data_IF_644795889738
#
_entry.id   IF_644795889738
#
_cell.length_a   1.000
_cell.length_b   1.000
_cell.length_c   1.000
_cell.angle_alpha   90.00
_cell.angle_beta   90.00
_cell.angle_gamma   90.00
#
_symmetry.space_group_name_H-M   'P 1'
#
loop_
_entity.id
_entity.type
_entity.pdbx_description
1 polymer ?
#
# COMPACT_ATOMS: atom_id res chain seq x y z
N UNK A 1 -22.96 2.87 -10.61
CA UNK A 1 -21.19 3.45 -9.99
C UNK A 1 -20.68 4.59 -10.59
N UNK A 2 -20.49 5.24 -9.50
CA UNK A 2 -19.93 6.40 -9.09
C UNK A 2 -18.43 7.21 -9.65
N UNK A 3 -18.51 7.63 -11.09
CA UNK A 3 -17.35 7.64 -11.21
C UNK A 3 -16.93 9.26 -11.09
N UNK A 4 -16.05 9.06 -9.92
CA UNK A 4 -15.24 10.08 -9.52
C UNK A 4 -13.86 10.33 -10.97
N UNK A 5 -13.82 11.65 -12.09
CA UNK A 5 -12.56 11.54 -12.57
C UNK A 5 -12.52 13.29 -12.31
N UNK A 6 -11.14 13.55 -11.27
CA UNK A 6 -10.99 14.59 -11.01
C UNK A 6 -10.19 15.52 -12.15
N UNK A 7 -11.20 16.80 -12.79
CA UNK A 7 -10.93 17.78 -13.48
C UNK A 7 -9.01 18.34 -13.29
N UNK A 8 -8.52 18.09 -14.53
CA UNK A 8 -7.04 18.73 -14.79
C UNK A 8 -7.43 19.10 -15.99
N UNK A 9 -7.83 20.43 -16.17
CA UNK A 9 -7.01 21.71 -16.46
C UNK A 9 -6.20 21.87 -17.77
N UNK A 10 -6.79 22.35 -18.86
CA UNK A 10 -6.45 23.82 -19.59
C UNK A 10 -7.04 23.44 -20.97
N UNK A 11 -7.96 23.89 -21.38
CA UNK A 11 -7.98 23.88 -22.73
C UNK A 11 -8.02 25.57 -23.54
N UNK A 12 -6.86 26.54 -23.41
CA UNK A 12 -6.97 27.76 -24.38
C UNK A 12 -7.51 27.52 -25.50
N UNK A 13 -8.29 27.84 -26.51
CA UNK A 13 -8.66 28.28 -27.62
C UNK A 13 -7.74 28.51 -28.78
N UNK A 14 -8.73 28.48 -29.93
CA UNK A 14 -8.59 28.69 -31.37
C UNK A 14 -7.63 28.00 -32.39
N UNK A 15 -8.29 27.35 -33.16
CA UNK A 15 -7.87 27.73 -34.79
C UNK A 15 -7.93 26.47 -35.71
N UNK A 16 -9.31 26.22 -36.12
CA UNK A 16 -9.42 25.61 -37.77
C UNK A 16 -8.13 25.04 -38.34
N UNK A 17 -9.07 23.49 -39.26
CA UNK A 17 -8.45 22.82 -40.54
C UNK A 17 -7.54 21.88 -40.49
N UNK A 18 -7.91 20.95 -41.58
CA UNK A 18 -7.59 20.00 -42.26
C UNK A 18 -7.22 18.13 -41.17
N UNK A 19 -8.21 17.71 -42.26
CA UNK A 19 -8.54 16.23 -42.38
C UNK A 19 -6.90 15.75 -42.74
N UNK A 20 -6.59 14.88 -41.69
CA UNK A 20 -5.61 13.77 -42.20
C UNK A 20 -5.67 12.48 -41.89
N UNK A 21 -6.29 11.27 -42.31
CA UNK A 21 -6.65 10.01 -41.81
C UNK A 21 -5.06 8.91 -41.47
N UNK A 22 -4.53 9.43 -40.34
CA UNK A 22 -3.22 8.58 -39.75
C UNK A 22 -4.10 7.62 -39.31
N UNK A 23 -3.64 6.00 -39.94
CA UNK A 23 -4.35 5.12 -39.35
C UNK A 23 -3.27 4.69 -37.93
N UNK A 24 -3.08 4.97 -36.94
CA UNK A 24 -2.66 4.50 -35.64
C UNK A 24 -3.00 3.35 -35.50
N UNK A 25 -1.94 2.49 -36.13
CA UNK A 25 -1.98 0.80 -35.21
C UNK A 25 -1.46 1.56 -33.76
N UNK A 26 -2.28 1.54 -33.33
CA UNK A 26 -1.96 1.44 -31.62
C UNK A 26 -1.72 0.03 -31.47
N UNK A 27 -0.28 -0.75 -31.33
CA UNK A 27 -0.33 -1.74 -30.62
C UNK A 27 -0.25 -1.35 -29.18
N UNK A 28 -1.34 -1.80 -29.01
CA UNK A 28 -1.71 -1.82 -27.08
C UNK A 28 -0.73 -3.00 -26.71
N UNK A 29 0.62 -2.84 -26.85
CA UNK A 29 1.09 -3.44 -25.89
C UNK A 29 0.93 -3.59 -24.45
N UNK A 30 0.01 -4.78 -24.29
CA UNK A 30 -0.43 -4.34 -22.87
C UNK A 30 0.96 -5.22 -22.24
N UNK A 31 1.63 -4.34 -21.55
CA UNK A 31 2.84 -4.23 -20.90
C UNK A 31 1.90 -4.39 -19.36
N UNK A 32 1.43 -6.27 -19.29
CA UNK A 32 1.40 -6.56 -17.47
C UNK A 32 2.80 -5.60 -16.80
N UNK A 33 2.48 -4.55 -16.45
CA UNK A 33 3.38 -3.85 -15.80
C UNK A 33 2.70 -4.80 -14.47
N UNK A 34 3.45 -5.60 -14.16
CA UNK A 34 3.88 -6.13 -12.62
C UNK A 34 4.05 -5.07 -11.91
N UNK A 35 3.18 -3.91 -11.29
CA UNK A 35 3.08 -3.06 -10.71
C UNK A 35 3.16 -3.40 -9.86
N UNK A 36 4.72 -3.43 -9.02
CA UNK A 36 4.53 -3.86 -7.49
C UNK A 36 3.60 -3.22 -6.97
N UNK A 37 2.48 -3.60 -5.76
CA UNK A 37 0.96 -2.82 -5.54
C UNK A 37 1.47 -2.15 -4.71
N UNK A 38 1.64 -0.68 -3.86
CA UNK A 38 2.58 -0.46 -3.13
C UNK A 38 1.24 1.13 -2.63
N UNK A 39 1.20 1.12 -1.54
CA UNK A 39 0.41 2.23 -0.49
C UNK A 39 1.37 3.13 0.36
N UNK A 40 1.21 4.16 0.18
CA UNK A 40 1.48 5.35 1.15
C UNK A 40 0.73 5.66 2.37
N UNK A 41 0.83 4.89 3.83
CA UNK A 41 0.43 5.32 4.83
C UNK A 41 0.38 6.59 5.59
N UNK A 42 -0.37 7.54 5.11
CA UNK A 42 0.27 8.96 5.87
C UNK A 42 -0.18 8.71 7.33
N UNK A 43 0.76 9.46 9.03
CA UNK A 43 0.35 9.66 10.27
C UNK A 43 1.38 10.28 10.94
N UNK A 44 1.34 11.22 10.47
CA UNK A 44 1.26 12.79 10.55
C UNK A 44 0.76 13.77 11.69
N UNK A 45 -1.23 12.97 11.48
CA UNK A 45 -1.90 13.31 12.23
C UNK A 45 -2.11 12.28 13.75
N UNK A 46 -1.15 11.34 13.71
CA UNK A 46 -1.02 10.72 15.30
C UNK A 46 -0.06 11.23 15.78
N UNK A 47 -0.35 10.84 17.28
CA UNK A 47 0.55 10.91 18.12
C UNK A 47 1.70 9.75 18.50
N UNK A 48 2.70 9.21 17.49
CA UNK A 48 3.41 8.27 17.04
C UNK A 48 4.07 7.64 18.24
N UNK A 49 4.54 8.89 18.98
CA UNK A 49 5.62 8.64 20.68
C UNK A 49 4.58 8.23 21.84
N UNK A 50 3.06 7.46 21.57
CA UNK A 50 2.03 7.43 22.51
C UNK A 50 2.20 5.64 22.39
N UNK A 51 1.60 5.36 23.40
CA UNK A 51 1.34 3.78 23.05
C UNK A 51 0.21 3.50 22.16
N UNK A 52 -0.76 4.30 22.71
CA UNK A 52 -2.03 4.38 21.54
C UNK A 52 -2.34 4.79 19.84
N UNK A 53 -0.81 5.92 19.75
CA UNK A 53 -0.32 6.02 18.37
C UNK A 53 0.53 5.25 17.71
N UNK A 54 0.77 4.32 18.51
CA UNK A 54 2.16 3.22 18.33
C UNK A 54 0.70 2.18 17.47
N UNK A 55 -0.19 1.61 18.45
CA UNK A 55 -1.09 1.35 17.99
C UNK A 55 -1.87 1.35 16.55
N UNK A 56 -2.38 2.96 16.76
CA UNK A 56 -3.13 3.00 15.20
C UNK A 56 -2.50 3.59 14.34
N UNK A 57 -1.63 3.52 14.21
CA UNK A 57 -0.17 3.37 13.22
C UNK A 57 -0.43 1.88 13.10
N UNK A 58 0.41 1.29 13.61
CA UNK A 58 0.29 -0.17 13.06
C UNK A 58 -1.18 -1.00 12.31
N UNK A 59 -2.45 -0.36 13.18
CA UNK A 59 -4.00 -0.43 12.49
C UNK A 59 -3.84 -0.13 10.99
N UNK A 60 -2.99 0.83 10.93
CA UNK A 60 -3.28 1.64 9.67
C UNK A 60 -2.55 0.98 8.77
N UNK A 61 -1.15 0.64 9.11
CA UNK A 61 -0.14 -0.08 7.99
C UNK A 61 -0.42 -1.45 7.94
N UNK A 62 -1.43 -2.36 8.88
CA UNK A 62 -2.57 -3.23 8.79
C UNK A 62 -3.95 -3.40 7.39
N UNK A 63 -4.25 -2.23 7.49
CA UNK A 63 -5.03 -1.94 6.65
C UNK A 63 -4.38 -1.90 5.15
N UNK A 64 -3.59 -1.06 4.91
CA UNK A 64 -2.82 -0.76 3.71
C UNK A 64 -2.34 -2.08 3.28
N UNK A 65 -1.67 -2.70 4.30
CA UNK A 65 -0.89 -4.32 3.89
C UNK A 65 -1.97 -5.57 3.09
N UNK A 66 -3.07 -5.08 4.13
CA UNK A 66 -4.51 -5.89 3.34
C UNK A 66 -4.72 -5.50 2.30
N UNK A 67 -5.06 -4.12 1.96
CA UNK A 67 -5.24 -3.85 0.33
C UNK A 67 -3.99 -3.66 -0.50
N UNK A 68 -2.77 -3.74 -0.54
CA UNK A 68 -1.30 -4.37 -1.25
C UNK A 68 -2.11 -6.05 -1.86
N UNK A 69 -2.27 -6.52 -0.32
CA UNK A 69 -2.48 -8.00 -0.87
C UNK A 69 -3.69 -8.65 -1.33
N UNK A 70 -4.01 -8.24 -1.26
CA UNK A 70 -5.94 -8.85 -1.62
C UNK A 70 -5.85 -8.28 -3.08
N UNK A 71 -5.48 -9.70 -3.56
CA UNK A 71 -5.97 -10.25 -4.65
C UNK A 71 -7.43 -10.73 -5.14
N UNK A 72 -7.69 -10.64 -6.48
CA UNK A 72 -9.28 -11.10 -6.79
C UNK A 72 -8.85 -12.82 -6.99
N UNK A 73 -9.66 -13.68 -6.13
CA UNK A 73 -9.15 -14.93 -6.20
C UNK A 73 -9.97 -16.26 -5.16
N UNK A 74 -9.95 -17.40 -5.56
CA UNK A 74 -10.88 -18.28 -4.23
C UNK A 74 -9.77 -18.67 -3.29
N UNK A 75 -8.68 -18.76 -4.06
CA UNK A 75 -7.31 -19.90 -3.23
C UNK A 75 -6.40 -19.47 -2.64
N UNK A 76 -6.38 -17.59 -2.13
CA UNK A 76 -5.47 -16.67 -2.31
C UNK A 76 -5.37 -16.80 -0.71
N UNK A 77 -6.28 -17.11 0.24
CA UNK A 77 -5.79 -16.92 1.48
C UNK A 77 -4.29 -16.91 2.59
N UNK A 78 -3.70 -17.86 1.76
CA UNK A 78 -2.48 -18.05 2.52
C UNK A 78 -1.48 -17.28 1.66
N UNK A 79 -1.87 -17.34 0.82
CA UNK A 79 -0.82 -16.14 0.14
C UNK A 79 -0.81 -14.33 0.46
N UNK A 80 -1.97 -14.29 0.47
CA UNK A 80 -2.64 -13.22 1.25
C UNK A 80 -1.95 -12.60 2.31
N UNK A 81 -2.16 -13.83 3.07
CA UNK A 81 -1.69 -13.80 4.81
C UNK A 81 0.02 -13.62 5.07
N UNK A 82 0.53 -14.35 4.25
CA UNK A 82 2.07 -14.48 3.99
C UNK A 82 2.00 -12.69 3.34
N UNK A 83 1.75 -12.18 2.67
CA UNK A 83 2.02 -11.32 1.99
C UNK A 83 1.33 -9.56 2.75
N UNK A 84 0.95 -9.92 3.80
CA UNK A 84 0.32 -8.98 4.55
C UNK A 84 1.32 -8.78 5.34
N UNK A 85 2.14 -10.04 6.04
CA UNK A 85 2.74 -10.09 7.45
C UNK A 85 3.97 -9.69 7.07
N UNK A 86 4.40 -9.60 5.49
CA UNK A 86 5.49 -9.25 4.95
C UNK A 86 5.94 -7.80 4.86
N UNK A 87 4.60 -7.01 4.07
CA UNK A 87 4.03 -5.96 4.03
C UNK A 87 4.14 -5.25 5.24
N UNK A 88 3.62 -5.87 6.72
CA UNK A 88 3.68 -5.41 7.92
C UNK A 88 5.45 -5.13 8.48
N UNK A 89 5.91 -6.12 8.33
CA UNK A 89 7.62 -6.01 8.50
C UNK A 89 8.34 -5.37 7.52
N UNK A 90 8.15 -5.14 6.34
CA UNK A 90 9.05 -4.04 5.70
C UNK A 90 8.41 -2.36 6.15
N UNK A 91 7.30 -2.40 6.10
CA UNK A 91 6.30 -0.89 6.41
C UNK A 91 7.29 -0.73 8.23
N UNK A 92 7.04 -1.43 9.03
CA UNK A 92 7.80 -1.22 10.31
C UNK A 92 9.15 -1.11 10.14
N UNK A 93 9.44 -1.79 9.57
CA UNK A 93 11.54 -1.50 9.28
C UNK A 93 11.90 -0.18 8.94
N UNK A 94 10.90 0.16 7.82
CA UNK A 94 11.18 1.42 6.99
C UNK A 94 10.66 2.48 8.13
N UNK A 95 9.64 2.61 8.85
CA UNK A 95 8.99 4.09 9.90
C UNK A 95 10.19 3.80 11.14
N UNK A 96 10.86 2.55 11.53
CA UNK A 96 11.59 2.71 12.03
C UNK A 96 11.55 3.67 13.56
N UNK A 97 10.28 3.42 14.34
CA UNK A 97 9.93 3.97 15.35
C UNK A 97 9.76 2.90 16.62
N UNK A 98 10.31 2.81 17.86
CA UNK A 98 10.13 1.82 18.64
C UNK A 98 8.89 1.46 19.36
N UNK A 99 7.71 2.30 19.40
CA UNK A 99 6.43 1.98 20.36
C UNK A 99 5.89 1.21 19.25
N UNK A 100 5.85 1.25 17.63
CA UNK A 100 5.25 0.42 16.40
C UNK A 100 6.34 -0.58 16.61
N UNK A 101 7.15 -1.08 16.35
CA UNK A 101 8.32 -1.89 16.79
C UNK A 101 7.63 -2.81 18.00
N UNK A 102 7.88 -2.09 19.43
CA UNK A 102 7.77 -2.59 20.42
C UNK A 102 5.94 -3.17 20.55
N UNK A 103 5.00 -2.56 19.76
CA UNK A 103 3.52 -3.10 19.84
C UNK A 103 3.92 -4.39 18.22
N UNK A 104 4.63 -4.20 17.73
CA UNK A 104 4.69 -5.32 16.58
C UNK A 104 4.79 -6.97 17.17
N UNK A 105 6.15 -6.17 17.58
CA UNK A 105 6.97 -7.56 18.23
C UNK A 105 5.37 -8.33 19.84
N UNK A 106 5.28 -7.47 20.37
CA UNK A 106 4.04 -8.22 21.66
C UNK A 106 3.39 -9.01 20.39
N UNK A 107 2.61 -8.44 19.27
CA UNK A 107 1.77 -9.25 18.53
C UNK A 107 2.06 -10.18 17.83
N UNK A 108 3.30 -9.88 17.25
CA UNK A 108 3.92 -11.67 16.58
C UNK A 108 4.39 -12.29 17.47
N UNK A 109 4.63 -12.26 18.94
CA UNK A 109 5.19 -13.16 19.95
C UNK A 109 6.38 -13.61 19.94
N UNK A 110 7.17 -12.40 18.93
CA UNK A 110 9.04 -12.56 18.78
C UNK A 110 9.49 -11.72 20.45
N UNK A 111 8.94 -10.94 20.43
CA UNK A 111 9.46 -10.60 22.48
C UNK A 111 9.23 -11.92 23.45
N UNK A 112 8.48 -12.81 23.02
CA UNK A 112 8.32 -14.01 23.59
C UNK A 112 9.35 -15.26 23.09
N UNK A 113 9.36 -15.62 22.42
CA UNK A 113 10.45 -16.61 21.75
C UNK A 113 11.64 -15.43 22.02
N UNK A 114 12.28 -14.26 22.21
CA UNK A 114 13.60 -13.82 22.52
C UNK A 114 14.10 -13.85 23.83
N UNK A 115 12.81 -13.87 24.63
CA UNK A 115 12.99 -14.42 26.20
C UNK A 115 13.01 -15.73 26.67
N UNK A 116 12.36 -16.77 26.06
CA UNK A 116 12.92 -18.47 25.79
C UNK A 116 13.72 -18.85 25.70
N UNK A 117 14.44 -18.07 24.04
CA UNK A 117 15.84 -18.46 23.80
C UNK A 117 17.19 -18.19 24.14
N UNK A 118 16.72 -17.42 25.81
CA UNK A 118 17.84 -16.32 26.56
C UNK A 118 18.12 -17.68 27.79
N UNK A 119 17.41 -18.74 28.06
CA UNK A 119 17.33 -19.27 29.44
C UNK A 119 18.13 -20.91 29.38
#
# INVERSE_FOLDING_TARGET
MNSNVKTISKAFFVGSTAMLLACVLVVSSAFADDQIRSETVKFQDLKVGTPAGGEALYRRIHAAARHVCSQPGPYEQFHEYACVKDAEARAIQKVNLPMLTAYYEGKTGRHAEALTAKR
#
